data_IF_534126306603
#
_entry.id   IF_534126306603
#
_cell.length_a   1.000
_cell.length_b   1.000
_cell.length_c   1.000
_cell.angle_alpha   90.00
_cell.angle_beta   90.00
_cell.angle_gamma   90.00
#
_symmetry.space_group_name_H-M   'P 1'
#
loop_
_entity.id
_entity.type
_entity.pdbx_description
1 polymer ?
#
# COMPACT_ATOMS: atom_id res chain seq x y z
N UNK A 1 -37.25 -21.18 -16.20
CA UNK A 1 -38.41 -20.95 -16.84
C UNK A 1 -38.83 -19.40 -15.76
N UNK A 2 -38.76 -18.36 -15.91
CA UNK A 2 -38.61 -16.95 -15.85
C UNK A 2 -40.07 -16.28 -15.69
N UNK A 3 -40.72 -15.73 -15.00
CA UNK A 3 -41.76 -15.26 -15.25
C UNK A 3 -41.62 -14.13 -15.97
N UNK A 4 -42.84 -14.37 -16.97
CA UNK A 4 -43.23 -13.53 -18.29
C UNK A 4 -44.12 -12.46 -17.59
N UNK A 5 -43.53 -11.01 -17.53
CA UNK A 5 -44.09 -9.90 -17.55
C UNK A 5 -42.79 -8.99 -17.25
N UNK A 6 -42.59 -8.31 -18.74
CA UNK A 6 -41.40 -6.97 -18.84
C UNK A 6 -41.83 -6.69 -20.39
N UNK A 7 -41.99 -5.63 -20.28
CA UNK A 7 -42.60 -4.86 -21.78
C UNK A 7 -41.70 -4.38 -22.69
N UNK A 8 -41.88 -4.76 -24.03
CA UNK A 8 -40.99 -4.66 -25.08
C UNK A 8 -39.92 -3.28 -24.89
N UNK A 9 -40.50 -2.84 -24.55
CA UNK A 9 -39.70 -1.34 -24.84
C UNK A 9 -38.35 -1.54 -24.18
N UNK A 10 -38.34 -2.39 -23.16
CA UNK A 10 -36.94 -2.85 -22.09
C UNK A 10 -36.21 -4.15 -22.99
N UNK A 11 -36.68 -4.76 -23.98
CA UNK A 11 -35.75 -5.88 -24.22
C UNK A 11 -34.89 -4.96 -25.51
N UNK A 12 -35.37 -4.12 -25.87
CA UNK A 12 -34.40 -3.60 -27.26
C UNK A 12 -33.32 -2.74 -26.64
N UNK A 13 -33.50 -1.88 -25.59
CA UNK A 13 -32.86 -1.30 -24.88
C UNK A 13 -31.08 -1.94 -24.48
N UNK A 14 -31.50 -3.09 -23.75
CA UNK A 14 -30.65 -3.88 -23.42
C UNK A 14 -29.95 -5.05 -24.53
N UNK A 15 -30.74 -4.99 -25.77
CA UNK A 15 -29.51 -6.36 -27.01
C UNK A 15 -28.67 -4.59 -27.74
N UNK A 16 -29.22 -3.84 -27.60
CA UNK A 16 -28.23 -2.54 -28.07
C UNK A 16 -27.26 -2.28 -27.37
N UNK A 17 -27.75 -2.17 -25.98
CA UNK A 17 -26.06 -2.16 -25.16
C UNK A 17 -24.98 -3.43 -25.54
N UNK A 18 -25.44 -4.56 -26.09
CA UNK A 18 -24.50 -5.53 -26.17
C UNK A 18 -23.58 -5.98 -27.90
N UNK A 19 -24.32 -4.76 -28.78
CA UNK A 19 -23.62 -4.70 -29.85
C UNK A 19 -22.62 -3.85 -30.24
N UNK A 20 -21.91 -2.99 -29.22
CA UNK A 20 -20.98 -2.31 -28.97
C UNK A 20 -19.30 -2.88 -28.36
N UNK A 21 -19.15 -3.73 -29.20
CA UNK A 21 -17.52 -4.70 -29.24
C UNK A 21 -16.68 -3.66 -29.03
N UNK A 22 -16.28 -3.69 -27.57
CA UNK A 22 -14.44 -2.81 -27.35
C UNK A 22 -14.17 -4.57 -26.65
N UNK A 23 -13.25 -4.80 -27.66
CA UNK A 23 -12.53 -5.92 -27.11
C UNK A 23 -12.25 -5.82 -25.50
N UNK A 24 -12.27 -7.36 -24.81
CA UNK A 24 -12.05 -7.66 -23.66
C UNK A 24 -10.48 -7.50 -23.55
N UNK A 25 -10.57 -6.08 -22.47
CA UNK A 25 -9.38 -6.01 -21.69
C UNK A 25 -9.45 -6.82 -20.64
N UNK A 26 -7.99 -7.36 -20.34
CA UNK A 26 -8.53 -8.60 -19.02
C UNK A 26 -8.75 -7.10 -17.82
N UNK A 27 -9.36 -7.48 -17.45
CA UNK A 27 -10.23 -6.37 -16.48
C UNK A 27 -9.95 -7.48 -15.20
N UNK A 28 -8.61 -6.61 -14.47
CA UNK A 28 -7.91 -6.52 -13.34
C UNK A 28 -8.78 -5.84 -12.05
N UNK A 29 -9.30 -7.15 -11.28
CA UNK A 29 -10.01 -6.45 -10.38
C UNK A 29 -9.09 -6.22 -9.10
N UNK A 30 -9.51 -5.51 -8.28
CA UNK A 30 -8.39 -4.93 -7.12
C UNK A 30 -9.36 -4.92 -5.85
N UNK A 31 -9.22 -5.49 -5.10
CA UNK A 31 -9.81 -5.19 -3.46
C UNK A 31 -8.94 -4.35 -2.52
N UNK A 32 -9.17 -3.40 -2.34
CA UNK A 32 -8.45 -2.73 -0.88
C UNK A 32 -8.79 -2.98 0.34
N UNK A 33 -7.86 -3.75 1.20
CA UNK A 33 -8.18 -3.64 2.87
C UNK A 33 -7.74 -2.98 3.46
N UNK A 34 -8.63 -2.49 4.46
CA UNK A 34 -8.52 -1.06 5.42
C UNK A 34 -8.39 0.31 4.61
N UNK A 35 -9.91 0.07 3.78
CA UNK A 35 -10.42 1.25 2.58
C UNK A 35 -11.34 2.03 3.43
N UNK A 36 -11.34 2.38 4.93
CA UNK A 36 -12.37 3.24 5.37
C UNK A 36 -10.95 4.06 5.94
N UNK A 37 -9.40 3.70 6.16
CA UNK A 37 -8.68 4.82 6.32
C UNK A 37 -8.33 5.46 5.70
N UNK A 38 -7.31 6.16 5.61
CA UNK A 38 -6.88 7.72 4.53
C UNK A 38 -6.40 7.05 3.63
N UNK A 39 -5.42 6.11 3.89
CA UNK A 39 -4.34 5.50 3.00
C UNK A 39 -5.32 4.61 1.95
N UNK A 40 -6.50 3.50 2.37
CA UNK A 40 -7.10 2.98 1.32
C UNK A 40 -8.26 3.39 0.57
N UNK A 41 -8.88 4.95 1.29
CA UNK A 41 -9.75 5.95 0.58
C UNK A 41 -8.61 6.06 -1.02
N UNK A 42 -7.51 6.76 -0.59
CA UNK A 42 -6.18 7.36 -1.74
C UNK A 42 -6.15 6.29 -3.01
N UNK A 43 -6.29 5.42 -2.42
CA UNK A 43 -5.61 3.87 -3.36
C UNK A 43 -7.09 3.15 -3.82
N UNK A 44 -7.89 3.33 -3.50
CA UNK A 44 -9.44 3.37 -4.10
C UNK A 44 -9.52 4.94 -5.32
N UNK A 45 -9.40 6.05 -4.86
CA UNK A 45 -9.35 6.78 -5.58
C UNK A 45 -8.45 6.38 -6.93
N UNK A 46 -6.88 6.18 -6.57
CA UNK A 46 -5.97 5.79 -7.71
C UNK A 46 -6.43 4.66 -8.53
N UNK A 47 -7.11 3.51 -8.17
CA UNK A 47 -7.38 2.79 -8.69
C UNK A 47 -8.46 3.00 -9.32
N UNK A 48 -9.59 3.73 -9.50
CA UNK A 48 -10.55 4.07 -10.38
C UNK A 48 -10.30 4.86 -11.07
N UNK A 49 -9.40 6.20 -10.64
CA UNK A 49 -8.63 6.15 -11.95
C UNK A 49 -7.65 5.81 -12.75
N UNK A 50 -7.11 5.00 -12.51
CA UNK A 50 -6.70 3.85 -13.47
C UNK A 50 -7.49 3.00 -14.29
N UNK A 51 -8.99 3.44 -14.13
CA UNK A 51 -9.81 2.42 -14.84
C UNK A 51 -9.73 1.27 -14.32
N UNK A 52 -9.20 0.55 -13.27
CA UNK A 52 -9.28 -0.78 -12.26
C UNK A 52 -10.84 -0.95 -11.99
N UNK A 53 -11.42 -1.92 -12.12
CA UNK A 53 -12.43 -2.01 -11.35
C UNK A 53 -12.19 -2.67 -10.00
N UNK A 54 -13.07 -1.80 -9.22
CA UNK A 54 -12.97 -1.93 -7.84
C UNK A 54 -14.46 -3.22 -7.08
N UNK A 55 -13.87 -4.00 -6.18
CA UNK A 55 -14.80 -5.46 -5.68
C UNK A 55 -15.36 -4.65 -4.59
N UNK A 56 -16.41 -4.30 -3.86
CA UNK A 56 -17.20 -4.03 -3.12
C UNK A 56 -17.66 -4.90 -1.99
N UNK A 57 -16.31 -5.74 -1.68
CA UNK A 57 -16.39 -7.28 -0.79
C UNK A 57 -15.85 -6.77 0.68
N UNK A 58 -16.18 -7.78 1.75
CA UNK A 58 -15.27 -7.48 3.32
C UNK A 58 -14.78 -8.97 3.07
N UNK A 59 -13.21 -9.13 3.10
CA UNK A 59 -12.53 -10.34 3.16
C UNK A 59 -12.57 -11.11 4.56
N UNK A 60 -13.46 -10.81 5.27
CA UNK A 60 -13.60 -11.53 6.58
C UNK A 60 -14.29 -13.17 6.58
N UNK A 61 -15.37 -12.65 5.50
CA UNK A 61 -16.40 -13.91 5.40
C UNK A 61 -16.56 -14.59 4.34
N UNK A 62 -15.96 -14.71 3.17
CA UNK A 62 -16.11 -15.03 1.69
C UNK A 62 -14.67 -15.48 0.77
N UNK A 63 -13.84 -15.45 1.51
CA UNK A 63 -12.63 -15.45 0.46
C UNK A 63 -12.49 -16.20 -0.87
N UNK A 64 -13.18 -17.63 -0.51
CA UNK A 64 -13.23 -18.40 -1.27
C UNK A 64 -14.06 -18.00 -2.22
N UNK A 65 -15.59 -18.21 -2.11
CA UNK A 65 -16.45 -17.62 -2.68
C UNK A 65 -16.16 -16.41 -3.72
N UNK A 66 -15.04 -15.31 -2.69
CA UNK A 66 -15.03 -14.08 -4.06
C UNK A 66 -14.10 -14.41 -5.37
N UNK A 67 -13.37 -15.50 -4.86
CA UNK A 67 -11.97 -15.71 -5.48
C UNK A 67 -13.07 -16.55 -6.76
N UNK A 68 -13.88 -17.41 -6.49
CA UNK A 68 -14.26 -18.18 -7.19
C UNK A 68 -15.39 -17.17 -8.70
N UNK A 69 -15.95 -16.47 -7.78
CA UNK A 69 -16.13 -15.29 -8.35
C UNK A 69 -15.50 -14.19 -9.41
N UNK A 70 -14.31 -13.87 -8.77
CA UNK A 70 -13.36 -12.77 -9.21
C UNK A 70 -11.63 -13.73 -9.36
N UNK A 71 -11.68 -14.49 -10.54
CA UNK A 71 -10.34 -15.57 -10.63
C UNK A 71 -8.80 -14.35 -10.56
N UNK A 72 -9.82 -13.38 -11.15
CA UNK A 72 -8.46 -12.03 -11.60
C UNK A 72 -8.57 -11.30 -10.65
N UNK A 73 -8.53 -11.27 -9.51
CA UNK A 73 -8.60 -10.37 -8.22
C UNK A 73 -7.31 -10.23 -7.87
N UNK A 74 -7.02 -8.99 -7.62
CA UNK A 74 -5.62 -8.54 -6.61
C UNK A 74 -5.89 -7.82 -5.45
N UNK A 75 -5.44 -8.53 -4.19
CA UNK A 75 -6.11 -8.17 -3.65
C UNK A 75 -4.52 -6.71 -2.54
N UNK A 76 -5.02 -5.85 -2.37
CA UNK A 76 -4.19 -4.30 -2.16
C UNK A 76 -4.36 -4.05 -0.34
N UNK A 77 -3.63 -4.65 0.57
CA UNK A 77 -3.34 -4.63 2.02
C UNK A 77 -2.73 -3.14 2.59
N UNK A 78 -3.83 -2.17 2.86
CA UNK A 78 -3.41 -1.35 3.99
C UNK A 78 -4.31 -1.04 4.87
N UNK A 79 -3.35 -2.25 6.06
CA UNK A 79 -4.14 -2.48 7.12
C UNK A 79 -3.41 -1.97 8.37
N UNK A 80 -3.22 -2.87 9.27
CA UNK A 80 -2.52 -2.35 11.01
C UNK A 80 -0.96 -3.32 10.80
N UNK A 81 -0.12 -3.29 11.56
CA UNK A 81 1.17 -3.92 11.47
C UNK A 81 0.63 -5.40 12.00
N UNK A 82 -0.29 -5.08 13.49
CA UNK A 82 -0.61 -6.44 13.83
C UNK A 82 -1.39 -7.80 13.32
N UNK A 83 -1.76 -7.14 11.77
CA UNK A 83 -2.53 -7.97 11.00
C UNK A 83 -1.89 -8.52 9.50
N UNK A 84 -0.16 -8.39 9.81
CA UNK A 84 0.28 -8.32 7.91
C UNK A 84 0.31 -9.55 8.01
N UNK A 85 0.82 -10.58 8.89
CA UNK A 85 1.21 -11.88 8.66
C UNK A 85 0.05 -12.73 8.32
N UNK A 86 -1.34 -12.54 9.62
CA UNK A 86 -2.28 -13.34 9.42
C UNK A 86 -3.52 -13.19 8.10
N UNK A 87 -2.53 -11.59 7.62
CA UNK A 87 -3.21 -11.57 6.53
C UNK A 87 -2.86 -11.77 4.98
N UNK A 88 -1.03 -12.43 5.53
CA UNK A 88 -0.63 -12.75 4.36
C UNK A 88 -0.68 -14.35 4.06
N UNK A 89 -0.85 -14.80 5.45
CA UNK A 89 -1.20 -16.20 5.38
C UNK A 89 -2.60 -16.84 4.54
N UNK A 90 -3.52 -16.08 5.36
CA UNK A 90 -4.62 -15.85 4.53
C UNK A 90 -5.10 -15.78 2.96
N UNK A 91 -4.47 -14.75 2.46
CA UNK A 91 -3.62 -14.34 1.46
C UNK A 91 -3.26 -16.00 0.53
N UNK A 92 -2.01 -16.22 1.17
CA UNK A 92 -1.47 -17.50 0.43
C UNK A 92 -2.74 -18.66 0.62
N UNK A 93 -2.91 -19.30 1.63
CA UNK A 93 -4.24 -20.28 2.09
C UNK A 93 -5.29 -20.68 0.62
N UNK A 94 -5.56 -18.99 0.41
CA UNK A 94 -6.52 -18.80 -0.64
C UNK A 94 -6.28 -18.84 -2.20
N UNK A 95 -4.59 -18.38 -2.29
CA UNK A 95 -4.61 -18.40 -3.44
C UNK A 95 -4.66 -17.42 -4.03
N UNK A 96 -4.90 -16.04 -3.82
CA UNK A 96 -4.91 -15.04 -3.81
C UNK A 96 -3.43 -13.92 -3.93
N UNK A 97 -3.32 -13.22 -5.63
CA UNK A 97 -2.37 -12.48 -5.56
C UNK A 97 -2.85 -11.48 -4.68
N UNK A 98 -1.54 -10.43 -4.15
CA UNK A 98 -1.42 -9.25 -2.95
C UNK A 98 -0.81 -8.49 -3.18
N UNK A 99 -0.78 -7.40 -3.28
CA UNK A 99 0.04 -6.26 -2.48
C UNK A 99 0.09 -5.58 -1.46
N UNK A 100 1.00 -5.75 -0.70
CA UNK A 100 1.36 -5.59 0.45
C UNK A 100 1.92 -3.93 1.16
N UNK A 101 1.26 -3.14 1.11
CA UNK A 101 1.87 -1.80 1.61
C UNK A 101 1.51 -1.15 2.98
N UNK A 102 1.09 -2.59 3.83
CA UNK A 102 0.84 -2.44 5.40
C UNK A 102 2.82 -2.28 5.90
N UNK A 103 3.26 -1.28 6.48
CA UNK A 103 4.35 -1.89 6.99
C UNK A 103 4.41 -2.37 8.16
N UNK A 104 5.73 -2.90 8.55
CA UNK A 104 6.31 -3.38 10.18
C UNK A 104 5.49 -4.64 9.90
N UNK A 105 5.94 -5.51 11.22
CA UNK A 105 5.50 -6.90 11.28
C UNK A 105 6.37 -7.88 11.23
N UNK A 106 6.06 -9.39 11.56
CA UNK A 106 7.15 -10.53 11.51
C UNK A 106 7.66 -10.42 10.19
N UNK A 107 8.61 -9.88 9.51
CA UNK A 107 8.86 -9.30 7.91
C UNK A 107 9.81 -10.76 7.79
N UNK A 108 10.53 -11.56 8.76
CA UNK A 108 10.85 -13.22 7.84
C UNK A 108 10.16 -14.17 7.75
N UNK A 109 8.65 -13.95 9.09
CA UNK A 109 7.72 -14.76 8.43
C UNK A 109 6.64 -14.46 7.44
N UNK A 110 6.76 -13.28 7.22
CA UNK A 110 6.14 -12.60 5.86
C UNK A 110 6.83 -13.17 4.29
N UNK A 111 7.91 -12.88 4.72
CA UNK A 111 8.72 -13.59 3.68
C UNK A 111 8.97 -14.95 3.30
N UNK A 112 8.77 -15.60 4.24
CA UNK A 112 8.55 -17.03 4.29
C UNK A 112 7.21 -17.26 3.77
N UNK A 113 6.16 -16.78 4.18
CA UNK A 113 5.00 -17.25 3.90
C UNK A 113 4.46 -16.97 2.28
N UNK A 114 4.84 -15.68 2.01
CA UNK A 114 4.84 -15.63 0.76
C UNK A 114 5.56 -16.46 -0.52
N UNK A 115 6.80 -16.58 -0.33
CA UNK A 115 7.82 -18.02 -0.58
C UNK A 115 6.72 -19.28 -0.56
N UNK A 116 6.15 -19.72 0.64
CA UNK A 116 6.13 -21.06 0.36
C UNK A 116 4.63 -20.97 -0.31
N UNK A 117 4.10 -19.92 -0.24
CA UNK A 117 2.41 -20.26 -0.46
C UNK A 117 2.30 -20.01 -2.36
N UNK A 118 3.42 -19.81 -2.85
CA UNK A 118 3.53 -19.47 -4.33
C UNK A 118 2.89 -18.58 -4.81
N UNK A 119 1.89 -17.51 -4.31
CA UNK A 119 1.14 -16.92 -5.26
C UNK A 119 1.89 -15.48 -5.55
N UNK A 120 1.72 -14.96 -6.68
CA UNK A 120 1.89 -13.18 -6.65
C UNK A 120 1.95 -12.51 -5.82
N UNK A 121 2.87 -11.77 -5.07
CA UNK A 121 3.37 -10.55 -4.32
C UNK A 121 3.95 -9.38 -4.41
N UNK A 122 3.46 -8.65 -4.16
CA UNK A 122 4.40 -7.48 -3.97
C UNK A 122 4.59 -7.02 -2.80
N UNK A 123 5.32 -6.34 -2.12
CA UNK A 123 5.84 -6.21 -1.00
C UNK A 123 6.81 -4.73 -0.69
N UNK A 124 6.08 -3.47 -0.60
CA UNK A 124 6.77 -2.17 -1.21
C UNK A 124 7.45 -1.26 -0.34
N UNK A 125 9.07 -0.67 -0.87
CA UNK A 125 9.51 0.20 -0.32
C UNK A 125 10.44 0.16 0.89
N UNK A 126 9.94 -0.29 2.01
CA UNK A 126 10.54 -0.61 3.24
C UNK A 126 11.81 -1.73 2.92
N UNK A 127 11.19 -3.16 2.11
CA UNK A 127 12.02 -4.21 1.98
C UNK A 127 13.38 -3.56 1.50
N UNK A 128 13.67 -2.80 0.17
CA UNK A 128 14.52 -2.46 -0.06
C UNK A 128 15.92 -1.62 0.70
N UNK A 129 15.54 -0.93 1.93
CA UNK A 129 16.12 -0.42 2.90
C UNK A 129 16.24 -1.61 4.02
N UNK A 130 15.55 -2.41 4.32
CA UNK A 130 15.78 -3.56 5.39
C UNK A 130 17.11 -4.65 4.82
N UNK A 131 16.71 -4.90 3.18
CA UNK A 131 18.02 -5.60 2.34
C UNK A 131 19.48 -4.74 2.25
N UNK A 132 19.41 -3.53 2.05
CA UNK A 132 20.14 -2.58 2.04
C UNK A 132 21.25 -2.67 3.66
N UNK A 133 20.48 -2.46 4.42
CA UNK A 133 20.84 -2.26 6.08
C UNK A 133 21.46 -3.78 6.32
N UNK A 134 20.96 -4.49 5.87
CA UNK A 134 21.44 -5.93 6.29
C UNK A 134 22.76 -6.36 5.66
N UNK A 135 22.64 -5.61 4.21
CA UNK A 135 24.39 -6.34 3.51
C UNK A 135 24.93 -5.29 3.70
N UNK A 136 24.84 -4.76 3.88
CA UNK A 136 26.09 -3.31 4.33
C UNK A 136 26.29 -2.45 5.65
N UNK A 137 26.37 -3.32 6.43
CA UNK A 137 26.00 -2.57 7.70
C UNK A 137 26.68 -1.96 8.02
N UNK A 138 26.84 -0.84 8.35
CA UNK A 138 27.95 0.72 8.88
C UNK A 138 28.06 1.49 7.35
N UNK A 139 27.80 1.30 6.36
CA UNK A 139 28.01 1.74 5.28
C UNK A 139 27.76 3.54 5.55
N UNK A 140 27.28 4.02 6.03
CA UNK A 140 26.86 5.36 6.49
C UNK A 140 27.24 5.89 7.87
N UNK A 141 28.30 5.19 8.41
CA UNK A 141 29.31 5.38 9.83
C UNK A 141 29.92 6.99 9.55
N UNK A 142 29.08 7.33 10.57
CA UNK A 142 29.92 8.68 10.50
C UNK A 142 28.73 9.77 10.28
N UNK A 143 27.78 9.46 9.67
CA UNK A 143 26.90 10.13 8.55
C UNK A 143 26.00 10.51 10.09
N UNK A 144 25.44 11.80 9.43
CA UNK A 144 24.44 12.35 10.25
C UNK A 144 22.76 12.60 9.65
N UNK A 145 21.80 11.85 10.19
CA UNK A 145 20.35 11.43 9.75
C UNK A 145 19.68 12.28 10.50
N UNK A 146 19.15 13.03 9.57
CA UNK A 146 17.70 14.30 9.97
C UNK A 146 16.07 13.51 9.50
N UNK A 147 15.65 12.77 9.91
CA UNK A 147 13.99 12.65 9.98
C UNK A 147 13.27 13.84 10.23
N UNK A 148 12.45 14.24 9.26
CA UNK A 148 11.50 14.88 9.68
C UNK A 148 10.35 14.40 8.54
N UNK A 149 9.04 14.62 9.76
CA UNK A 149 7.83 14.04 10.06
C UNK A 149 6.71 15.03 10.02
N UNK A 150 5.53 15.05 9.22
CA UNK A 150 4.97 16.20 9.31
C UNK A 150 3.56 15.70 9.54
N UNK A 151 2.45 16.26 10.44
CA UNK A 151 1.22 16.47 10.71
C UNK A 151 0.38 15.40 11.38
N UNK A 152 1.86 14.13 11.78
CA UNK A 152 0.72 13.15 12.71
C UNK A 152 1.65 13.06 14.21
N UNK A 153 0.25 13.03 14.98
CA UNK A 153 0.57 13.31 16.75
C UNK A 153 1.61 12.14 17.10
N UNK A 154 1.50 11.27 16.58
CA UNK A 154 2.38 10.03 16.87
C UNK A 154 3.31 10.24 15.59
N UNK A 155 4.52 9.62 16.32
CA UNK A 155 6.01 8.91 15.20
C UNK A 155 5.20 7.66 14.22
N UNK A 156 5.31 8.19 13.41
CA UNK A 156 4.58 7.01 12.19
C UNK A 156 5.79 5.52 12.11
N UNK A 157 4.94 4.63 12.71
CA UNK A 157 5.78 3.16 12.39
C UNK A 157 6.91 2.80 11.41
N UNK A 158 6.03 3.16 9.80
CA UNK A 158 6.81 3.19 8.97
C UNK A 158 8.24 4.48 9.19
N UNK A 159 8.34 5.21 9.98
CA UNK A 159 9.24 6.14 9.95
C UNK A 159 10.00 5.28 10.79
N UNK A 160 9.69 5.07 12.13
CA UNK A 160 10.45 4.01 13.29
C UNK A 160 11.87 2.97 12.55
N UNK A 161 11.06 2.53 11.55
CA UNK A 161 11.04 1.33 10.75
C UNK A 161 12.32 1.86 9.58
N UNK A 162 12.13 2.66 9.07
CA UNK A 162 13.34 3.58 8.04
C UNK A 162 14.81 4.41 8.78
N UNK A 163 14.59 4.66 10.22
CA UNK A 163 15.81 4.92 11.31
C UNK A 163 16.02 3.41 11.58
N UNK A 164 15.26 2.77 11.91
CA UNK A 164 16.31 1.41 12.22
C UNK A 164 17.29 0.89 11.65
N UNK A 165 16.87 1.07 9.94
CA UNK A 165 17.48 0.64 9.25
C UNK A 165 18.44 1.15 8.45
N UNK A 166 18.48 2.64 8.88
CA UNK A 166 19.80 3.87 8.76
C UNK A 166 21.03 3.36 10.14
N UNK A 167 20.02 3.18 11.12
CA UNK A 167 21.14 3.39 12.28
C UNK A 167 21.29 1.85 12.23
N UNK A 168 21.43 0.60 11.61
CA UNK A 168 22.13 -0.50 11.11
C UNK A 168 23.17 -0.07 9.91
N UNK A 169 22.64 0.93 9.08
CA UNK A 169 23.70 1.02 8.32
C UNK A 169 24.94 2.26 8.85
N UNK A 170 24.86 2.38 10.15
CA UNK A 170 25.88 3.30 10.84
C UNK A 170 25.55 4.44 11.25
N UNK A 171 24.23 5.24 10.79
CA UNK A 171 24.01 6.57 10.61
C UNK A 171 23.69 6.86 12.22
N UNK A 172 23.94 8.44 12.55
CA UNK A 172 23.45 8.84 13.57
C UNK A 172 22.52 9.77 13.64
N UNK A 173 21.37 9.70 14.82
CA UNK A 173 20.32 10.88 14.94
C UNK A 173 18.84 10.25 14.66
N UNK A 174 17.94 11.29 14.64
CA UNK A 174 16.72 10.86 15.21
C UNK A 174 15.84 11.38 14.50
N UNK A 175 14.33 11.24 14.95
CA UNK A 175 13.04 12.12 14.48
C UNK A 175 13.06 13.47 14.93
N UNK A 176 12.84 14.39 14.13
CA UNK A 176 12.23 15.51 14.56
C UNK A 176 11.28 15.87 14.04
N UNK A 177 9.70 16.39 14.23
CA UNK A 177 8.82 16.27 13.97
C UNK A 177 8.65 17.90 13.55
N UNK A 178 8.38 17.98 12.20
CA UNK A 178 7.96 19.50 11.46
C UNK A 178 6.38 19.88 12.07
N UNK A 179 6.00 20.74 12.93
CA UNK A 179 4.54 20.83 12.99
C UNK A 179 3.83 22.35 12.30
N UNK A 180 5.10 22.91 11.97
CA UNK A 180 5.14 24.38 11.44
C UNK A 180 4.56 24.57 10.17
N UNK A 181 3.39 24.59 9.82
CA UNK A 181 3.28 24.69 8.38
C UNK A 181 3.65 25.66 7.42
N UNK A 182 4.96 26.86 7.48
CA UNK A 182 6.13 27.03 6.66
C UNK A 182 6.63 26.51 6.29
N UNK A 183 7.32 25.86 7.59
CA UNK A 183 8.48 24.49 7.14
C UNK A 183 8.07 23.53 6.51
N UNK A 184 6.92 23.07 6.49
CA UNK A 184 6.33 21.62 5.67
C UNK A 184 6.42 22.07 4.53
N UNK A 185 5.91 23.90 3.92
CA UNK A 185 5.67 24.00 2.83
C UNK A 185 7.72 24.20 2.24
N UNK A 186 8.43 25.16 3.24
CA UNK A 186 9.74 25.56 2.67
C UNK A 186 10.17 24.25 2.28
N UNK A 187 10.37 23.54 3.30
CA UNK A 187 11.84 22.30 3.59
C UNK A 187 10.85 21.00 3.52
N UNK A 188 10.06 20.87 3.69
CA UNK A 188 9.19 19.09 2.83
C UNK A 188 8.63 19.63 1.72
N UNK A 189 8.55 20.64 1.05
CA UNK A 189 7.70 20.54 -0.22
C UNK A 189 6.51 20.69 0.01
N UNK A 190 5.96 20.14 0.78
CA UNK A 190 4.35 19.92 1.04
C UNK A 190 3.61 21.24 0.12
N UNK A 191 2.59 20.61 -0.50
CA UNK A 191 1.71 21.64 -1.42
C UNK A 191 0.82 22.45 0.10
N UNK A 192 0.54 23.75 -0.42
CA UNK A 192 -0.12 23.97 0.83
C UNK A 192 -1.41 23.49 0.85
N UNK A 193 -2.64 22.96 0.14
CA UNK A 193 -3.53 22.38 0.14
C UNK A 193 -3.78 21.14 0.57
N UNK A 194 -2.56 20.35 0.79
CA UNK A 194 -2.45 19.06 1.75
C UNK A 194 -1.86 19.20 3.00
N UNK A 195 -2.10 20.42 3.63
CA UNK A 195 -1.02 20.88 4.67
C UNK A 195 -1.98 20.18 6.01
N UNK A 196 -2.86 19.82 6.02
CA UNK A 196 -4.20 19.09 6.79
C UNK A 196 -4.27 17.73 6.60
N UNK A 197 -3.85 17.14 5.30
CA UNK A 197 -3.96 15.80 4.83
C UNK A 197 -2.78 15.03 4.40
N UNK A 198 -1.33 15.06 4.68
CA UNK A 198 -0.19 14.83 4.26
C UNK A 198 -0.01 13.71 5.49
N UNK A 199 1.09 13.06 4.60
CA UNK A 199 2.21 11.97 5.56
C UNK A 199 3.65 12.04 4.73
N UNK A 200 3.79 13.29 4.95
CA UNK A 200 5.51 13.79 3.82
C UNK A 200 6.35 13.26 5.08
N UNK A 201 7.27 12.40 4.38
CA UNK A 201 8.62 12.13 5.68
C UNK A 201 9.89 12.17 4.73
N UNK A 202 10.97 13.14 5.33
CA UNK A 202 12.33 13.45 4.53
C UNK A 202 13.06 12.74 5.98
N UNK A 203 14.03 12.11 4.91
CA UNK A 203 15.24 11.61 5.76
C UNK A 203 16.60 12.09 4.72
N UNK A 204 17.18 13.06 5.82
CA UNK A 204 18.52 13.46 5.32
C UNK A 204 19.40 12.90 6.05
N UNK A 205 20.63 12.41 4.97
CA UNK A 205 21.66 12.08 5.45
C UNK A 205 23.17 12.71 4.91
N UNK A 206 23.70 13.33 6.17
CA UNK A 206 25.02 14.42 5.81
C UNK A 206 26.16 13.65 6.20
N UNK A 207 26.85 13.72 5.50
CA UNK A 207 28.22 13.30 5.87
C UNK A 207 29.46 13.94 6.81
N UNK A 208 30.47 13.80 7.65
CA UNK A 208 31.15 14.12 8.37
C UNK A 208 31.83 15.00 7.69
N UNK A 209 31.95 15.60 6.43
CA UNK A 209 32.83 16.52 6.18
C UNK A 209 31.83 17.55 5.21
N UNK A 210 30.76 17.53 5.61
CA UNK A 210 29.29 18.49 4.62
C UNK A 210 28.97 18.28 3.61
N UNK A 211 29.73 17.63 2.81
CA UNK A 211 29.73 17.72 1.08
C UNK A 211 28.68 17.04 0.43
N UNK A 212 27.94 16.63 1.26
CA UNK A 212 26.80 16.31 0.96
C UNK A 212 26.37 15.49 2.26
#
# INVERSE_FOLDING_TARGET
>A
MWPATASPLIREDIDNSISGKQLATTMELTKVNGCTRKIGKSVIQAVDSAGLHIVPVSFEKASLLVFQEYPNLIVVDYTVPATVNDNAELYGKVGVPFVMGTTVGDRDRLYRTVEESKVYAVVAFFAAMEIMAEQFPGAFSGYNLQSHQAGKLDTSGTAKAIISCFQKLGGRGGIQMIRDPKQQIEMMGVVEEHLSGHACHLYHLTSPDQTY
#
